data_IF_636670463228
#
_entry.id   IF_636670463228
#
_cell.length_a   1.000
_cell.length_b   1.000
_cell.length_c   1.000
_cell.angle_alpha   90.00
_cell.angle_beta   90.00
_cell.angle_gamma   90.00
#
_symmetry.space_group_name_H-M   'P 1'
#
loop_
_entity.id
_entity.type
_entity.pdbx_description
1 polymer ?
#
# COMPACT_ATOMS: atom_id res chain seq x y z
N UNK A 1 -5.82 -13.60 7.90
CA UNK A 1 -4.27 -14.07 7.74
C UNK A 1 -4.45 -14.71 6.17
N UNK A 2 -5.27 -15.07 5.42
CA UNK A 2 -4.98 -15.85 4.16
C UNK A 2 -4.76 -14.62 2.99
N UNK A 3 -5.63 -13.67 3.09
CA UNK A 3 -5.21 -11.99 2.39
C UNK A 3 -3.61 -11.75 2.15
N UNK A 4 -2.62 -11.95 3.71
CA UNK A 4 -1.53 -11.16 3.67
C UNK A 4 -0.68 -12.20 3.18
N UNK A 5 -0.66 -13.37 3.15
CA UNK A 5 -0.12 -14.84 2.64
C UNK A 5 -0.31 -15.09 0.87
N UNK A 6 -1.54 -14.22 0.66
CA UNK A 6 -1.83 -14.86 -0.64
C UNK A 6 -0.69 -13.19 -1.43
N UNK A 7 -0.94 -12.28 -0.95
CA UNK A 7 0.02 -11.41 -1.19
C UNK A 7 1.32 -11.42 -1.22
N UNK A 8 2.02 -11.87 -0.08
CA UNK A 8 3.37 -12.39 -0.28
C UNK A 8 3.52 -13.58 -0.79
N UNK A 9 2.84 -14.64 -1.66
CA UNK A 9 3.05 -15.59 -2.24
C UNK A 9 3.06 -14.80 -3.82
N UNK A 10 2.08 -13.95 -4.23
CA UNK A 10 1.91 -13.53 -5.82
C UNK A 10 3.08 -11.66 -5.41
N UNK A 11 3.67 -11.35 -4.78
CA UNK A 11 4.15 -10.30 -4.91
C UNK A 11 5.81 -10.55 -4.22
N UNK A 12 6.85 -10.32 -4.56
CA UNK A 12 8.30 -10.19 -4.00
C UNK A 12 8.60 -9.30 -2.84
N UNK A 13 8.07 -8.01 -3.17
CA UNK A 13 8.02 -6.99 -2.06
C UNK A 13 6.66 -6.23 -1.68
N UNK A 14 6.05 -5.77 -0.63
CA UNK A 14 5.08 -5.63 -0.35
C UNK A 14 5.30 -3.90 0.96
N UNK A 15 5.04 -3.04 0.28
CA UNK A 15 5.41 -1.71 0.75
C UNK A 15 4.31 -1.47 1.51
N UNK A 16 4.56 -0.49 2.98
CA UNK A 16 3.48 -0.09 3.44
C UNK A 16 4.44 1.52 3.67
N UNK A 17 3.63 2.50 3.24
CA UNK A 17 3.85 3.81 3.28
C UNK A 17 3.74 4.30 4.52
N UNK A 18 5.09 5.52 4.75
CA UNK A 18 4.93 5.82 6.26
C UNK A 18 3.52 6.43 6.83
N UNK A 19 3.40 7.20 5.91
CA UNK A 19 2.17 7.88 6.48
C UNK A 19 1.00 6.72 6.47
N UNK A 20 0.80 5.86 5.61
CA UNK A 20 -0.59 4.94 5.84
C UNK A 20 -0.37 3.83 7.63
N UNK A 21 0.80 3.71 7.70
CA UNK A 21 1.59 3.24 8.90
C UNK A 21 0.94 4.65 10.02
N UNK A 22 1.42 5.78 10.13
CA UNK A 22 1.30 6.54 11.40
C UNK A 22 -0.69 6.86 11.66
N UNK A 23 -1.90 6.82 10.36
CA UNK A 23 -2.72 6.94 10.15
C UNK A 23 -3.45 5.97 11.21
N UNK A 24 -2.70 4.46 10.73
CA UNK A 24 -3.18 3.32 11.05
C UNK A 24 -3.05 2.85 12.18
N UNK A 25 -2.22 3.46 12.76
CA UNK A 25 -1.38 3.25 14.29
C UNK A 25 -1.64 4.17 15.14
N UNK A 26 -1.63 5.29 14.53
CA UNK A 26 -0.68 6.49 15.98
C UNK A 26 -2.00 7.47 16.01
N UNK A 27 -2.79 7.82 15.05
CA UNK A 27 -4.14 8.64 14.79
C UNK A 27 -5.68 7.90 15.70
N UNK A 28 -5.10 6.50 15.43
CA UNK A 28 -6.20 5.69 16.00
C UNK A 28 -5.85 5.22 17.37
N UNK A 29 -5.04 4.89 18.10
CA UNK A 29 -4.03 5.03 19.47
C UNK A 29 -4.39 3.33 19.50
N UNK A 30 -4.63 2.77 18.44
CA UNK A 30 -5.07 1.19 18.33
C UNK A 30 -3.68 -0.04 18.93
N UNK A 31 -3.57 -0.04 19.72
CA UNK A 31 -2.82 -1.06 20.61
C UNK A 31 -2.85 -2.68 19.42
N UNK A 32 -3.66 -3.13 19.35
CA UNK A 32 -4.27 -4.10 18.32
C UNK A 32 -3.63 -4.02 17.80
N UNK A 33 -4.26 -3.35 16.87
CA UNK A 33 -3.48 -3.01 15.30
C UNK A 33 -2.02 -2.97 15.00
N UNK A 34 -1.19 -2.14 16.29
CA UNK A 34 0.26 -2.21 16.32
C UNK A 34 0.87 -3.44 16.38
N UNK A 35 0.02 -4.04 17.49
CA UNK A 35 0.66 -5.65 17.80
C UNK A 35 -0.08 -6.69 16.27
N UNK A 36 -1.17 -6.10 15.69
CA UNK A 36 -0.88 -7.13 14.42
C UNK A 36 -0.32 -6.77 13.76
N UNK A 37 0.53 -5.60 13.09
CA UNK A 37 1.41 -4.78 12.11
C UNK A 37 2.71 -5.79 12.25
N UNK A 38 2.85 -5.12 13.64
CA UNK A 38 4.73 -6.23 14.33
C UNK A 38 4.56 -7.15 13.57
N UNK A 39 3.12 -7.80 13.88
CA UNK A 39 3.13 -9.84 13.92
C UNK A 39 3.07 -10.31 12.06
N UNK A 40 2.74 -9.15 11.76
CA UNK A 40 2.50 -9.47 10.19
C UNK A 40 3.68 -9.37 9.45
N UNK A 41 4.80 -7.74 9.67
CA UNK A 41 6.26 -8.05 9.45
C UNK A 41 6.87 -9.03 9.84
N UNK A 42 7.39 -9.47 11.31
CA UNK A 42 7.43 -10.20 11.28
C UNK A 42 7.39 -12.00 10.65
N UNK A 43 6.19 -12.09 10.50
CA UNK A 43 5.76 -13.22 9.86
C UNK A 43 6.10 -13.52 8.53
N UNK A 44 6.06 -12.06 7.80
CA UNK A 44 6.24 -11.89 6.46
C UNK A 44 7.45 -11.57 6.20
N UNK A 45 8.67 -11.50 5.86
CA UNK A 45 9.63 -10.87 5.39
C UNK A 45 9.60 -9.81 4.60
N UNK A 46 8.69 -9.89 3.13
CA UNK A 46 8.13 -9.41 2.41
C UNK A 46 7.59 -7.91 2.40
N UNK A 47 6.87 -8.30 4.07
CA UNK A 47 6.18 -6.72 4.24
C UNK A 47 6.96 -6.14 4.97
N UNK A 48 7.25 -4.84 4.66
CA UNK A 48 8.19 -3.78 4.79
C UNK A 48 7.36 -2.52 5.01
N UNK A 49 8.39 -1.31 5.90
CA UNK A 49 7.98 0.42 5.23
C UNK A 49 8.71 0.20 3.90
N UNK A 50 8.22 1.11 3.22
CA UNK A 50 8.80 1.33 1.70
C UNK A 50 9.41 2.43 1.93
N UNK A 51 10.71 1.53 1.30
CA UNK A 51 11.94 2.41 1.38
C UNK A 51 12.30 3.88 1.10
N UNK A 52 10.87 4.05 -0.06
CA UNK A 52 11.26 5.54 -0.50
C UNK A 52 10.27 6.43 0.24
N UNK A 53 11.15 7.46 0.74
CA UNK A 53 10.75 8.64 1.29
C UNK A 53 9.85 9.68 0.66
N UNK A 54 9.05 9.92 1.27
CA UNK A 54 8.49 11.13 0.35
C UNK A 54 7.88 12.21 1.97
N UNK A 55 8.05 14.13 1.74
CA UNK A 55 8.66 14.55 2.19
C UNK A 55 7.00 15.31 2.72
N UNK A 56 6.69 16.26 3.59
CA UNK A 56 5.30 16.76 3.75
C UNK A 56 4.90 17.51 3.19
N UNK A 57 5.90 18.14 2.34
CA UNK A 57 5.84 19.04 1.44
C UNK A 57 5.43 18.60 -0.53
N UNK A 58 5.72 17.55 -0.42
CA UNK A 58 5.09 16.72 -1.63
C UNK A 58 4.00 16.13 -1.23
N UNK A 59 3.33 15.87 -0.07
CA UNK A 59 2.36 15.28 0.19
C UNK A 59 1.18 16.66 0.13
N UNK A 60 1.82 18.24 0.12
CA UNK A 60 0.79 19.20 0.51
C UNK A 60 0.64 19.60 -0.81
N UNK A 61 1.53 19.37 -1.96
CA UNK A 61 1.52 20.01 -3.01
C UNK A 61 0.59 18.91 -4.25
N UNK A 62 0.63 17.54 -3.02
CA UNK A 62 -0.27 16.44 -4.28
C UNK A 62 -1.82 16.62 -3.66
N UNK A 63 -2.28 16.60 -2.48
CA UNK A 63 -3.74 16.99 -2.11
C UNK A 63 -4.01 18.14 -1.06
N UNK A 64 -3.00 18.94 -1.35
CA UNK A 64 -3.22 20.32 -0.46
C UNK A 64 -3.05 19.97 1.09
N UNK A 65 -3.93 20.68 1.27
CA UNK A 65 -3.47 21.28 3.31
C UNK A 65 -4.25 20.05 3.51
N UNK A 66 -4.90 19.10 3.05
CA UNK A 66 -6.36 18.18 3.36
C UNK A 66 -5.06 17.12 3.66
N UNK A 67 -5.36 16.52 4.76
CA UNK A 67 -4.55 15.66 5.66
C UNK A 67 -5.30 14.30 5.15
N UNK A 68 -6.77 14.53 4.86
CA UNK A 68 -7.22 13.24 4.84
C UNK A 68 -6.97 12.04 4.01
N UNK A 69 -6.13 12.71 2.80
CA UNK A 69 -5.83 11.61 1.66
C UNK A 69 -4.37 11.73 1.54
N UNK A 70 -3.44 11.91 2.86
CA UNK A 70 -1.92 11.80 2.59
C UNK A 70 -1.49 10.41 2.96
N UNK A 71 -1.66 9.43 3.03
CA UNK A 71 -1.48 8.18 3.07
C UNK A 71 -1.71 7.96 1.87
N UNK A 72 -2.45 8.22 0.90
CA UNK A 72 -2.72 7.73 -0.60
C UNK A 72 -1.66 8.39 -1.50
N UNK A 73 -1.60 9.95 -0.77
CA UNK A 73 -0.68 10.62 -1.80
C UNK A 73 1.03 10.36 -1.51
N UNK A 74 1.12 9.88 -0.09
CA UNK A 74 2.38 9.50 -0.03
C UNK A 74 2.92 7.86 -0.90
N UNK A 75 1.88 7.38 -0.72
CA UNK A 75 1.39 5.86 -1.66
C UNK A 75 1.96 6.21 -3.28
N UNK A 76 1.08 6.99 -3.67
CA UNK A 76 0.99 7.34 -5.08
C UNK A 76 2.51 7.91 -5.55
N UNK A 77 3.11 8.94 -4.67
CA UNK A 77 4.23 9.53 -5.05
C UNK A 77 5.76 8.59 -4.94
N UNK A 78 5.68 7.65 -4.11
CA UNK A 78 6.09 6.48 -3.99
C UNK A 78 6.35 5.95 -5.12
N UNK A 79 5.27 5.26 -5.74
CA UNK A 79 5.22 4.64 -7.11
C UNK A 79 5.68 5.34 -7.67
N UNK A 80 5.51 6.59 -7.87
CA UNK A 80 6.05 7.73 -9.25
C UNK A 80 7.71 7.26 -8.90
N UNK A 81 8.10 7.51 -7.78
CA UNK A 81 9.78 7.62 -7.54
C UNK A 81 10.28 6.49 -7.91
N UNK A 82 9.37 5.03 -7.57
CA UNK A 82 9.81 3.77 -7.91
C UNK A 82 10.45 3.34 -9.18
N UNK A 83 8.74 3.61 -9.89
CA UNK A 83 9.18 3.65 -11.68
C UNK A 83 10.22 4.18 -12.38
N UNK A 84 10.85 6.01 -11.80
CA UNK A 84 11.27 7.13 -11.71
C UNK A 84 12.85 6.68 -11.78
N UNK A 85 13.37 4.95 -10.81
CA UNK A 85 14.34 5.33 -10.15
C UNK A 85 15.07 4.02 -10.68
N UNK A 86 16.19 3.95 -11.29
CA UNK A 86 17.01 2.59 -11.94
C UNK A 86 16.88 1.71 -10.76
N UNK A 87 17.02 1.85 -9.32
CA UNK A 87 17.22 0.72 -7.98
C UNK A 87 16.30 -0.18 -8.13
N UNK A 88 14.76 0.33 -8.41
CA UNK A 88 13.38 -0.65 -9.14
C UNK A 88 13.14 -0.48 -10.35
N UNK A 89 13.54 -0.88 -11.35
CA UNK A 89 13.50 -0.52 -12.44
C UNK A 89 12.77 -2.04 -13.17
N UNK A 90 13.21 -3.03 -12.42
CA UNK A 90 12.50 -4.06 -12.92
C UNK A 90 11.77 -4.55 -11.89
N UNK A 91 10.82 -4.06 -10.88
CA UNK A 91 9.82 -4.61 -10.52
C UNK A 91 8.77 -3.89 -10.74
N UNK A 92 7.52 -4.69 -11.47
CA UNK A 92 6.07 -4.08 -11.32
C UNK A 92 5.74 -3.57 -10.38
N UNK A 93 5.47 -2.27 -10.35
CA UNK A 93 5.16 -1.27 -9.16
C UNK A 93 3.56 -1.36 -9.41
N UNK A 94 3.01 -1.70 -8.19
CA UNK A 94 1.68 -2.08 -8.25
C UNK A 94 1.14 -0.99 -7.23
N UNK A 95 -0.24 -0.48 -7.34
CA UNK A 95 -0.88 0.12 -6.18
C UNK A 95 -2.03 -0.37 -5.93
N UNK A 96 -2.15 -0.68 -4.60
CA UNK A 96 -3.06 -1.28 -4.07
C UNK A 96 -4.21 -0.90 -3.23
N UNK A 97 -5.59 -0.80 -3.47
CA UNK A 97 -6.60 0.05 -2.64
C UNK A 97 -7.91 -0.41 -2.65
N UNK A 98 -8.70 -0.07 -1.55
CA UNK A 98 -9.82 -0.31 -1.73
C UNK A 98 -10.64 1.04 -2.45
N UNK A 99 -9.81 2.40 -2.08
CA UNK A 99 -10.89 3.27 -2.42
C UNK A 99 -10.82 3.75 -3.65
N UNK A 100 -11.97 3.97 -4.34
CA UNK A 100 -11.95 4.15 -5.77
C UNK A 100 -11.45 5.65 -5.80
N UNK A 101 -11.19 6.26 -5.12
CA UNK A 101 -11.09 8.17 -4.89
C UNK A 101 -9.67 8.02 -5.02
N UNK A 102 -9.06 7.45 -4.26
CA UNK A 102 -7.47 7.19 -4.96
C UNK A 102 -7.19 6.15 -5.77
N UNK A 103 -8.00 5.24 -5.98
CA UNK A 103 -7.46 4.35 -7.84
C UNK A 103 -7.57 5.64 -8.93
N UNK A 104 -8.70 6.29 -8.53
CA UNK A 104 -9.44 7.19 -9.74
C UNK A 104 -7.94 8.17 -9.85
N UNK A 105 -7.37 8.29 -8.68
CA UNK A 105 -6.32 9.40 -8.93
C UNK A 105 -4.88 8.64 -9.25
N UNK A 106 -4.76 7.64 -8.73
CA UNK A 106 -3.46 6.87 -9.48
C UNK A 106 -3.37 6.33 -10.96
N UNK A 107 -4.96 6.23 -11.74
CA UNK A 107 -4.69 6.37 -13.14
C UNK A 107 -4.33 7.35 -13.74
N UNK A 108 -4.60 8.48 -13.24
CA UNK A 108 -3.95 9.61 -13.87
C UNK A 108 -2.15 9.61 -13.81
N UNK A 109 -1.42 8.97 -13.15
CA UNK A 109 0.03 8.42 -13.29
C UNK A 109 0.93 7.67 -13.27
N UNK A 110 0.01 6.60 -14.78
CA UNK A 110 0.24 5.43 -15.70
C UNK A 110 1.22 4.55 -14.31
N UNK A 111 0.33 4.62 -12.93
CA UNK A 111 1.12 3.44 -11.83
C UNK A 111 0.03 2.26 -11.93
N UNK A 112 0.39 0.78 -12.13
CA UNK A 112 -0.90 -0.56 -12.56
C UNK A 112 -1.15 -0.62 -11.44
N UNK A 113 -2.75 -0.71 -11.27
CA UNK A 113 -3.23 -0.47 -9.94
C UNK A 113 -3.69 -2.07 -9.33
N UNK A 114 -3.76 -2.39 -8.25
CA UNK A 114 -4.65 -3.57 -8.18
C UNK A 114 -5.84 -2.91 -7.33
N UNK A 115 -7.01 -3.25 -8.01
CA UNK A 115 -8.27 -3.23 -7.21
C UNK A 115 -8.51 -4.16 -5.91
N UNK A 116 -8.97 -4.03 -4.75
CA UNK A 116 -9.29 -4.93 -3.75
C UNK A 116 -10.33 -5.98 -4.13
N UNK A 117 -11.03 -5.32 -5.12
CA UNK A 117 -11.98 -6.76 -5.94
C UNK A 117 -11.86 -7.76 -6.78
N UNK A 118 -10.74 -6.96 -7.43
CA UNK A 118 -10.07 -7.68 -8.47
C UNK A 118 -9.18 -8.90 -7.68
N UNK A 119 -8.67 -8.47 -6.91
CA UNK A 119 -7.64 -9.40 -6.06
C UNK A 119 -8.90 -10.18 -4.97
N UNK A 120 -9.59 -10.05 -4.88
CA UNK A 120 -10.49 -11.17 -3.79
C UNK A 120 -10.76 -12.10 -4.61
N UNK A 121 -11.01 -11.74 -6.04
CA UNK A 121 -11.79 -12.93 -6.93
C UNK A 121 -10.60 -13.25 -7.80
N UNK A 122 -9.27 -12.92 -7.86
CA UNK A 122 -8.00 -14.15 -7.54
C UNK A 122 -8.13 -14.89 -6.91
N UNK A 123 -8.32 -14.69 -5.38
CA UNK A 123 -7.88 -15.52 -4.26
C UNK A 123 -9.65 -16.45 -3.93
N UNK A 124 -10.72 -16.11 -4.62
CA UNK A 124 -11.61 -16.79 -4.89
C UNK A 124 -11.68 -18.09 -5.54
N UNK A 125 -10.37 -17.90 -6.95
CA UNK A 125 -10.53 -18.51 -7.88
C UNK A 125 -8.96 -19.64 -7.20
N UNK A 126 -8.25 -19.17 -6.50
CA UNK A 126 -7.26 -20.30 -5.68
C UNK A 126 -8.03 -20.62 -4.39
N UNK A 127 -8.97 -20.99 -4.55
CA UNK A 127 -10.12 -21.49 -3.62
C UNK A 127 -9.75 -20.84 -2.14
N UNK A 128 -9.51 -19.53 -2.39
CA UNK A 128 -9.21 -18.99 -0.89
C UNK A 128 -10.37 -18.44 -0.47
N UNK A 129 -11.12 -18.81 0.95
CA UNK A 129 -12.51 -18.14 1.29
C UNK A 129 -11.84 -17.14 2.23
N UNK A 130 -12.67 -15.91 1.99
CA UNK A 130 -12.70 -15.03 2.89
C UNK A 130 -13.21 -14.25 3.22
N UNK A 131 -13.85 -14.11 5.05
CA UNK A 131 -14.67 -13.80 5.41
C UNK A 131 -15.24 -12.33 5.15
N UNK A 132 -16.82 -12.23 4.83
CA UNK A 132 -17.06 -11.17 4.70
C UNK A 132 -17.29 -9.94 5.82
#
# INVERSE_FOLDING_TARGET
>A
MKVISFLAITYTAIWIPATVRYEFLIKRRDKKRNRVLKWIMKEFSVVTLCPIKVSKKEIEIFVGSNDENAGEADAIIQCQKAKSSDSFAFSDIVFFSNDKKALTRAEGFDISLLRYSTFRERMLEAGIEIPI
#
